data_IF_881282980121
#
_entry.id   IF_881282980121
#
_cell.length_a   1.000
_cell.length_b   1.000
_cell.length_c   1.000
_cell.angle_alpha   90.00
_cell.angle_beta   90.00
_cell.angle_gamma   90.00
#
_symmetry.space_group_name_H-M   'P 1'
#
loop_
_entity.id
_entity.type
_entity.pdbx_description
1 polymer ?
#
# COMPACT_ATOMS: atom_id res chain seq x y z
N UNK A 1 9.67 7.31 -1.67
CA UNK A 1 9.40 6.01 -1.48
C UNK A 1 7.95 6.61 -1.77
N UNK A 2 7.01 5.76 -3.26
CA UNK A 2 5.83 6.43 -3.38
C UNK A 2 5.07 5.35 -3.01
N UNK A 3 3.94 5.34 -1.92
CA UNK A 3 2.71 4.72 -1.64
C UNK A 3 1.91 4.89 -2.23
N UNK A 4 0.48 3.63 -2.53
CA UNK A 4 -0.75 3.48 -2.70
C UNK A 4 -1.34 3.35 -1.88
N UNK A 5 -2.40 4.22 -1.21
CA UNK A 5 -3.09 3.46 -0.18
C UNK A 5 -4.17 3.38 -0.75
N UNK A 6 -5.22 2.50 -0.35
CA UNK A 6 -6.04 1.97 -0.84
C UNK A 6 -7.23 2.44 0.48
N UNK A 7 -8.38 3.41 0.50
CA UNK A 7 -9.21 3.62 1.89
C UNK A 7 -10.46 2.95 1.61
N UNK A 8 -10.94 1.92 0.66
CA UNK A 8 -12.13 0.75 0.13
C UNK A 8 -11.66 -0.14 1.40
N UNK A 9 -10.39 -0.61 0.99
CA UNK A 9 -10.26 -1.55 2.02
C UNK A 9 -8.78 -1.00 3.50
N UNK A 10 -8.34 -0.21 3.62
CA UNK A 10 -7.54 0.23 4.53
C UNK A 10 -6.31 -0.07 4.12
N UNK A 11 -6.03 -0.27 3.14
CA UNK A 11 -4.58 -0.98 2.78
C UNK A 11 -3.46 -0.10 2.24
N UNK A 12 -2.14 -0.17 2.69
CA UNK A 12 -1.23 0.67 2.42
C UNK A 12 -0.43 -0.49 1.13
N UNK A 13 0.11 0.28 0.23
CA UNK A 13 0.99 -0.63 -0.64
C UNK A 13 1.94 0.14 -0.96
N UNK A 14 3.28 -0.25 -1.41
CA UNK A 14 3.99 -0.02 -2.14
C UNK A 14 3.83 0.39 -3.46
N UNK A 15 3.46 1.45 -4.73
CA UNK A 15 3.61 1.70 -5.96
C UNK A 15 4.34 0.32 -6.67
N UNK A 16 5.82 0.17 -6.72
CA UNK A 16 6.69 -0.48 -7.19
C UNK A 16 6.40 -2.11 -7.14
N UNK A 17 5.12 -2.42 -6.08
CA UNK A 17 4.64 -3.88 -6.06
C UNK A 17 3.58 -3.73 -6.38
N UNK A 18 2.40 -2.89 -6.46
CA UNK A 18 0.83 -2.85 -6.30
C UNK A 18 0.64 -3.38 -7.38
N UNK A 19 -0.18 -4.28 -8.07
CA UNK A 19 -1.02 -5.07 -8.84
C UNK A 19 -1.83 -5.78 -8.71
N UNK A 20 -2.40 -6.91 -10.10
CA UNK A 20 -3.54 -7.66 -10.16
C UNK A 20 -3.58 -7.70 -8.77
N UNK A 21 -2.64 -8.64 -8.20
CA UNK A 21 -2.29 -9.52 -6.49
C UNK A 21 -3.21 -9.05 -5.40
N UNK A 22 -2.99 -7.57 -5.33
CA UNK A 22 -3.59 -6.72 -4.58
C UNK A 22 -5.08 -6.13 -4.33
N UNK A 23 -5.36 -5.95 -5.86
CA UNK A 23 -6.32 -5.94 -6.17
C UNK A 23 -6.43 -4.04 -6.26
N UNK A 24 -5.21 -3.95 -7.23
CA UNK A 24 -5.34 -2.37 -7.49
C UNK A 24 -6.38 -1.59 -7.80
N UNK A 25 -6.34 -2.54 -9.46
CA UNK A 25 -7.72 -2.20 -10.00
C UNK A 25 -8.80 -1.85 -9.80
N UNK A 26 -9.09 -2.66 -8.79
CA UNK A 26 -10.48 -2.74 -8.11
C UNK A 26 -11.27 -1.34 -7.06
N UNK A 27 -9.85 -0.83 -6.67
CA UNK A 27 -10.41 -0.03 -5.67
C UNK A 27 -10.81 1.17 -6.50
N UNK A 28 -11.72 1.78 -6.09
CA UNK A 28 -12.44 3.24 -7.02
C UNK A 28 -11.68 3.99 -6.72
N UNK A 29 -11.68 4.68 -7.93
CA UNK A 29 -10.84 5.67 -8.11
C UNK A 29 -10.56 6.89 -6.89
N UNK A 30 -11.85 7.07 -6.87
CA UNK A 30 -12.39 8.53 -5.18
C UNK A 30 -11.85 7.69 -4.04
N UNK A 31 -11.69 6.48 -3.95
CA UNK A 31 -10.47 5.83 -2.67
C UNK A 31 -9.46 5.46 -3.23
N UNK A 32 -8.67 5.92 -3.76
CA UNK A 32 -6.87 6.23 -4.18
C UNK A 32 -6.84 6.80 -3.81
N UNK A 33 -5.67 6.59 -3.43
CA UNK A 33 -4.76 7.95 -2.85
C UNK A 33 -3.42 7.64 -3.17
N UNK A 34 -2.36 8.26 -3.45
CA UNK A 34 -1.02 8.44 -3.67
C UNK A 34 -0.72 9.39 -3.18
N UNK A 35 0.76 8.94 -2.50
CA UNK A 35 1.61 9.83 -1.50
C UNK A 35 2.79 9.07 -1.09
N UNK A 36 4.08 10.12 -1.26
CA UNK A 36 5.42 10.06 -0.94
C UNK A 36 5.56 10.08 0.68
N UNK A 37 4.67 10.86 1.51
CA UNK A 37 4.69 10.80 2.71
C UNK A 37 5.17 9.92 3.97
N UNK A 38 6.02 9.11 4.18
CA UNK A 38 6.36 8.48 5.32
C UNK A 38 5.98 8.72 6.58
N UNK A 39 5.52 9.88 7.23
CA UNK A 39 4.61 10.49 7.94
C UNK A 39 3.27 10.34 7.81
N UNK A 40 2.70 10.31 6.62
CA UNK A 40 1.30 10.35 6.73
C UNK A 40 0.93 9.31 6.69
N UNK A 41 1.42 8.18 6.07
CA UNK A 41 1.46 6.75 6.09
C UNK A 41 1.46 5.69 7.66
N UNK A 42 2.50 5.98 8.36
CA UNK A 42 2.69 5.89 9.97
C UNK A 42 1.69 6.30 10.54
N UNK A 43 0.88 7.56 10.33
CA UNK A 43 -0.17 7.83 11.39
C UNK A 43 -1.24 6.98 10.49
N UNK A 44 -1.87 6.85 9.26
CA UNK A 44 -2.68 5.64 8.86
C UNK A 44 -2.73 4.36 9.42
N UNK A 45 -1.43 3.75 9.73
CA UNK A 45 -0.85 2.45 10.41
C UNK A 45 -1.25 2.71 12.05
N UNK A 46 -0.80 3.65 12.39
CA UNK A 46 -0.70 3.65 14.05
C UNK A 46 -2.16 4.00 14.48
N UNK A 47 -3.02 4.85 13.70
CA UNK A 47 -3.83 6.09 14.24
C UNK A 47 -5.38 5.49 13.71
N UNK A 48 -5.50 5.37 11.96
CA UNK A 48 -6.35 4.79 11.81
C UNK A 48 -7.03 3.25 11.19
N UNK A 49 -5.73 2.34 11.69
CA UNK A 49 -5.99 1.14 11.88
C UNK A 49 -5.76 0.31 9.95
N UNK A 50 -5.03 1.32 9.36
CA UNK A 50 -4.23 0.65 8.37
C UNK A 50 -3.81 -0.38 8.42
N UNK A 51 -3.40 -1.45 7.45
CA UNK A 51 -3.03 -2.33 7.38
C UNK A 51 -2.09 -2.03 6.03
N UNK A 52 -0.43 -2.79 6.11
CA UNK A 52 0.13 -3.31 5.08
C UNK A 52 0.00 -3.91 4.40
N UNK A 53 -0.05 -3.80 2.97
CA UNK A 53 -0.60 -5.23 2.21
C UNK A 53 0.37 -6.37 1.94
N UNK A 54 -0.20 -7.33 2.54
CA UNK A 54 0.61 -8.73 2.41
C UNK A 54 1.47 -9.36 1.17
N UNK A 55 0.86 -8.64 0.15
CA UNK A 55 1.51 -9.16 -1.23
C UNK A 55 2.33 -8.31 -1.84
N UNK A 56 2.14 -7.06 -1.14
CA UNK A 56 3.57 -5.91 -1.56
C UNK A 56 4.80 -6.05 -0.52
N UNK A 57 4.00 -6.82 0.56
CA UNK A 57 4.92 -7.08 2.11
C UNK A 57 5.83 -8.56 1.35
N UNK A 58 5.56 -9.00 1.07
CA UNK A 58 6.23 -10.56 0.51
C UNK A 58 6.87 -10.70 -0.34
N UNK A 59 6.57 -9.50 -2.01
CA UNK A 59 7.45 -9.60 -2.55
C UNK A 59 8.65 -8.17 -2.37
N UNK A 60 8.74 -7.61 -1.24
CA UNK A 60 9.96 -7.13 -1.01
C UNK A 60 10.69 -8.25 -0.45
N UNK A 61 10.68 -9.10 -0.02
CA UNK A 61 11.50 -10.43 0.71
C UNK A 61 11.81 -11.53 -0.04
N UNK A 62 11.53 -11.49 -1.54
CA UNK A 62 12.21 -12.06 -2.96
C UNK A 62 13.14 -11.83 -3.45
N UNK A 63 12.72 -10.19 -3.41
CA UNK A 63 14.13 -9.15 -4.34
C UNK A 63 15.11 -8.95 -3.16
N UNK A 64 15.32 -8.96 -2.11
CA UNK A 64 16.49 -8.87 -1.15
C UNK A 64 17.48 -9.94 -1.16
N UNK A 65 17.40 -10.88 -2.18
CA UNK A 65 18.61 -12.32 -2.01
C UNK A 65 19.42 -11.97 -2.67
N UNK A 66 20.25 -10.71 -3.64
CA UNK A 66 20.89 -10.63 -4.44
C UNK A 66 22.09 -9.36 -3.56
#
# INVERSE_FOLDING_TARGET
>A
MTYFVDHLKKNIHRTRYAGDDCGFLQTPIEKREFTNSTAFVKQLEEQELYERCPHCQSVKMLVNND
#
